data_IF_121804353344
#
_entry.id   IF_121804353344
#
_cell.length_a   1.000
_cell.length_b   1.000
_cell.length_c   1.000
_cell.angle_alpha   90.00
_cell.angle_beta   90.00
_cell.angle_gamma   90.00
#
_symmetry.space_group_name_H-M   'P 1'
#
loop_
_entity.id
_entity.type
_entity.pdbx_description
1 polymer ?
#
# COMPACT_ATOMS: atom_id res chain seq x y z
N UNK A 1 -23.54 -8.07 -81.17
CA UNK A 1 -23.29 -9.08 -79.99
C UNK A 1 -23.20 -8.26 -79.04
N UNK A 2 -23.68 -8.09 -77.84
CA UNK A 2 -23.96 -7.46 -77.07
C UNK A 2 -22.53 -7.56 -75.78
N UNK A 3 -21.86 -6.88 -75.40
CA UNK A 3 -22.49 -6.52 -73.87
C UNK A 3 -21.63 -5.04 -73.73
N UNK A 4 -22.21 -4.06 -73.65
CA UNK A 4 -22.36 -2.69 -72.65
C UNK A 4 -22.02 -3.61 -70.94
N UNK A 5 -20.81 -2.97 -70.39
CA UNK A 5 -20.97 -2.91 -68.48
C UNK A 5 -19.93 -2.27 -68.22
N UNK A 6 -20.08 -0.78 -67.83
CA UNK A 6 -19.43 0.04 -67.05
C UNK A 6 -18.88 -0.51 -65.86
N UNK A 7 -17.97 0.03 -65.44
CA UNK A 7 -17.30 0.12 -64.31
C UNK A 7 -16.16 1.61 -63.86
N UNK A 8 -16.61 2.11 -63.81
CA UNK A 8 -16.06 3.98 -63.59
C UNK A 8 -16.64 4.07 -62.11
N UNK A 9 -15.70 4.62 -61.37
CA UNK A 9 -15.60 5.80 -60.05
C UNK A 9 -16.27 4.69 -59.25
N UNK A 10 -15.85 4.80 -57.48
CA UNK A 10 -15.33 6.01 -57.21
C UNK A 10 -14.34 5.73 -56.05
N UNK A 11 -13.11 5.92 -55.88
CA UNK A 11 -12.75 6.74 -54.61
C UNK A 11 -13.19 7.51 -53.80
N UNK A 12 -13.49 7.13 -52.43
CA UNK A 12 -14.54 7.84 -50.94
C UNK A 12 -13.72 7.72 -50.27
N UNK A 13 -12.56 8.77 -49.53
CA UNK A 13 -11.90 8.57 -48.16
C UNK A 13 -12.66 8.69 -47.25
N UNK A 14 -13.18 8.06 -46.47
CA UNK A 14 -14.49 8.36 -45.25
C UNK A 14 -13.29 8.74 -44.08
N UNK A 15 -13.14 10.18 -43.55
CA UNK A 15 -12.56 10.33 -42.53
C UNK A 15 -13.83 10.27 -41.46
N UNK A 16 -13.22 9.51 -40.44
CA UNK A 16 -14.18 8.97 -39.57
C UNK A 16 -13.70 9.99 -37.96
N UNK A 17 -14.20 10.99 -38.19
CA UNK A 17 -13.93 11.90 -36.98
C UNK A 17 -14.92 11.61 -35.70
N UNK A 18 -13.86 10.78 -34.87
CA UNK A 18 -14.61 10.64 -33.97
C UNK A 18 -14.53 11.49 -32.74
N UNK A 19 -15.59 12.47 -32.54
CA UNK A 19 -15.62 13.64 -31.37
C UNK A 19 -15.69 12.85 -30.01
N UNK A 20 -15.15 12.41 -29.39
CA UNK A 20 -14.58 11.83 -28.16
C UNK A 20 -15.35 12.68 -27.03
N UNK A 21 -16.67 12.64 -27.15
CA UNK A 21 -17.45 13.19 -25.69
C UNK A 21 -16.32 12.78 -24.31
N UNK A 22 -15.50 14.23 -23.62
CA UNK A 22 -15.09 13.93 -21.99
C UNK A 22 -16.05 14.16 -21.52
N UNK A 23 -17.36 13.15 -21.04
CA UNK A 23 -17.75 13.30 -19.92
C UNK A 23 -17.33 13.42 -18.70
N UNK A 24 -17.10 14.37 -17.86
CA UNK A 24 -16.52 14.59 -16.91
C UNK A 24 -17.56 13.76 -16.02
N UNK A 25 -17.01 12.70 -15.64
CA UNK A 25 -18.06 11.82 -14.24
C UNK A 25 -17.77 12.54 -12.88
N UNK A 26 -19.16 12.63 -12.47
CA UNK A 26 -18.61 13.41 -11.26
C UNK A 26 -18.10 12.20 -10.30
N UNK A 27 -16.94 12.87 -9.55
CA UNK A 27 -16.64 11.49 -8.29
C UNK A 27 -17.49 10.54 -7.86
N UNK A 28 -18.21 9.66 -7.49
CA UNK A 28 -18.28 8.75 -7.11
C UNK A 28 -17.93 8.00 -6.28
N UNK A 29 -18.60 7.59 -4.73
CA UNK A 29 -18.35 7.30 -3.70
C UNK A 29 -17.55 5.69 -4.42
N UNK A 30 -16.26 5.38 -3.56
CA UNK A 30 -15.63 4.01 -4.72
C UNK A 30 -15.32 3.45 -3.38
N UNK A 31 -15.33 2.14 -3.26
CA UNK A 31 -14.04 1.07 -2.34
C UNK A 31 -13.59 0.75 -3.12
N UNK A 32 -12.04 0.13 -2.97
CA UNK A 32 -11.60 -1.14 -3.70
C UNK A 32 -10.89 -2.32 -2.56
N UNK A 33 -10.84 -2.86 -2.42
CA UNK A 33 -9.74 -4.22 -2.06
C UNK A 33 -8.81 -4.16 -2.11
N UNK A 34 -7.49 -3.99 -1.20
CA UNK A 34 -6.13 -4.02 -1.65
C UNK A 34 -5.54 -4.85 -0.92
N UNK A 35 -3.84 -5.13 -1.55
CA UNK A 35 -3.36 -5.98 -0.48
C UNK A 35 -1.93 -5.84 -1.20
N UNK A 36 -0.97 -5.31 0.30
CA UNK A 36 0.40 -5.23 -0.25
C UNK A 36 1.51 -6.27 0.77
N UNK A 37 2.33 -6.77 -0.02
CA UNK A 37 3.22 -7.51 1.07
C UNK A 37 4.41 -6.41 0.89
N UNK A 38 5.64 -6.51 1.62
CA UNK A 38 6.53 -5.74 2.11
C UNK A 38 8.02 -6.24 2.79
N UNK A 39 8.75 -6.03 2.07
CA UNK A 39 9.91 -6.74 3.03
C UNK A 39 10.73 -5.67 3.05
N UNK A 40 11.42 -5.13 4.26
CA UNK A 40 12.42 -4.10 5.16
C UNK A 40 13.82 -4.57 5.64
N UNK A 41 14.73 -3.74 5.83
CA UNK A 41 16.13 -3.81 7.03
C UNK A 41 15.70 -2.32 7.57
N UNK A 42 16.44 -3.25 8.61
CA UNK A 42 16.43 -1.79 9.84
C UNK A 42 17.83 -0.95 9.15
N UNK A 43 17.47 -0.06 9.33
CA UNK A 43 18.57 1.39 9.13
C UNK A 43 18.74 1.61 10.14
N UNK A 44 18.21 2.21 11.29
CA UNK A 44 18.56 2.82 12.68
C UNK A 44 17.68 1.87 14.02
N UNK A 45 18.03 1.86 14.67
CA UNK A 45 17.68 1.54 16.24
C UNK A 45 18.18 2.36 17.15
N UNK A 46 17.22 2.43 18.20
CA UNK A 46 17.55 3.14 19.65
C UNK A 46 16.56 2.48 20.43
N UNK A 47 17.10 1.65 21.44
CA UNK A 47 16.53 0.98 22.20
C UNK A 47 17.09 0.88 23.79
N UNK A 48 16.11 1.02 24.41
CA UNK A 48 16.48 0.90 26.15
C UNK A 48 15.75 0.40 27.00
N UNK A 49 16.14 -0.61 28.29
CA UNK A 49 15.20 -1.14 29.18
C UNK A 49 14.88 -0.36 30.42
N UNK A 50 13.74 -1.16 30.44
CA UNK A 50 12.89 -0.59 31.66
C UNK A 50 12.49 -1.57 32.43
N UNK A 51 13.40 -1.88 34.36
CA UNK A 51 12.65 -2.95 34.91
C UNK A 51 12.07 -2.67 36.43
N UNK A 52 10.82 -3.35 36.22
CA UNK A 52 10.05 -3.45 36.76
C UNK A 52 9.16 -4.73 37.51
N UNK A 53 8.79 -4.66 38.63
CA UNK A 53 8.53 -5.52 39.29
C UNK A 53 9.03 -7.26 39.11
N UNK A 54 10.23 -7.29 38.89
CA UNK A 54 10.77 -8.27 38.16
C UNK A 54 10.78 -9.38 36.59
N UNK A 55 9.98 -7.70 36.04
CA UNK A 55 9.84 -7.75 34.42
C UNK A 55 10.93 -6.59 33.32
N UNK A 56 11.11 -7.51 32.84
CA UNK A 56 12.41 -6.22 31.61
C UNK A 56 11.06 -6.07 30.34
N UNK A 57 11.29 -4.70 30.61
CA UNK A 57 10.21 -4.51 29.42
C UNK A 57 11.30 -3.61 28.31
N UNK A 58 11.62 -3.54 27.26
CA UNK A 58 12.34 -3.14 25.43
C UNK A 58 11.56 -2.31 24.98
N UNK A 59 11.80 -1.09 25.33
CA UNK A 59 11.57 0.10 24.68
C UNK A 59 12.20 0.29 23.54
N UNK A 60 11.22 0.43 22.40
CA UNK A 60 12.97 0.37 20.64
C UNK A 60 12.13 1.60 19.88
N UNK A 61 12.74 1.86 19.63
CA UNK A 61 12.51 3.10 18.19
C UNK A 61 13.56 2.40 17.26
N UNK A 62 12.80 2.09 15.74
CA UNK A 62 13.59 1.56 14.84
C UNK A 62 12.49 2.23 13.32
N UNK A 63 13.65 2.39 12.59
CA UNK A 63 13.51 2.79 11.15
C UNK A 63 14.35 1.49 9.96
N UNK A 64 13.19 1.19 9.73
CA UNK A 64 12.89 0.30 8.72
C UNK A 64 13.31 0.58 7.22
N UNK A 65 13.97 0.21 6.11
CA UNK A 65 13.77 0.38 4.36
C UNK A 65 13.61 -0.86 3.91
N UNK A 66 13.21 -0.43 2.73
CA UNK A 66 12.64 -1.43 1.70
C UNK A 66 11.96 -1.56 0.86
N UNK A 67 10.94 -2.32 0.24
CA UNK A 67 9.98 -2.41 -0.95
C UNK A 67 8.82 -3.43 -0.20
N UNK A 68 7.49 -2.46 -0.73
CA UNK A 68 6.29 -2.95 -1.46
C UNK A 68 5.51 -3.83 -2.37
N UNK A 69 5.07 -4.53 -2.77
CA UNK A 69 4.58 -5.06 -3.60
C UNK A 69 3.35 -5.16 -3.68
N UNK A 70 2.53 -4.75 -4.27
CA UNK A 70 1.30 -4.46 -4.79
C UNK A 70 0.37 -4.23 -6.04
N UNK A 71 -0.60 -5.18 -6.36
CA UNK A 71 -1.63 -4.64 -7.46
C UNK A 71 -1.68 -3.34 -7.42
N UNK A 72 -2.13 -2.96 -6.37
CA UNK A 72 -2.13 -1.30 -6.00
C UNK A 72 -1.34 -0.46 -6.31
N UNK A 73 -0.95 0.42 -7.50
CA UNK A 73 0.20 1.13 -7.75
C UNK A 73 0.55 2.49 -6.76
N UNK A 74 -0.41 2.62 -5.96
CA UNK A 74 -0.43 3.75 -4.70
C UNK A 74 0.47 2.84 -3.55
N UNK A 75 0.48 1.86 -3.25
CA UNK A 75 1.05 0.79 -2.39
C UNK A 75 2.14 0.57 -2.79
N UNK A 76 2.73 0.01 -4.18
CA UNK A 76 3.75 -0.43 -4.30
C UNK A 76 5.36 0.81 -4.36
N UNK A 77 6.49 0.04 -4.10
CA UNK A 77 7.65 0.91 -4.05
C UNK A 77 8.14 0.73 -3.47
N UNK A 78 9.44 1.99 -3.10
CA UNK A 78 10.30 2.17 -1.61
C UNK A 78 9.44 2.36 -0.83
N UNK A 79 9.76 1.66 0.39
CA UNK A 79 8.89 1.76 1.61
C UNK A 79 10.03 2.06 2.68
N UNK A 80 8.84 2.83 3.43
CA UNK A 80 9.91 3.28 5.10
C UNK A 80 8.92 3.29 5.90
N UNK A 81 9.40 2.57 6.87
CA UNK A 81 8.01 2.21 8.56
C UNK A 81 9.57 2.80 9.44
N UNK A 82 8.80 3.22 10.37
CA UNK A 82 9.43 4.04 11.98
C UNK A 82 8.09 3.45 12.50
N UNK A 83 9.10 2.54 13.46
CA UNK A 83 7.82 2.03 15.05
C UNK A 83 8.12 2.53 16.01
N UNK A 84 7.94 2.44 17.27
CA UNK A 84 8.09 2.46 18.60
C UNK A 84 7.72 1.30 19.08
N UNK A 85 8.25 0.18 20.21
CA UNK A 85 7.65 -0.84 20.74
C UNK A 85 7.77 -1.00 21.87
N UNK A 86 6.76 -1.32 22.62
CA UNK A 86 7.39 -1.97 23.71
C UNK A 86 7.35 -3.36 23.72
N UNK A 87 7.90 -3.85 24.39
CA UNK A 87 7.89 -5.68 24.58
C UNK A 87 8.47 -5.54 25.87
N UNK A 88 7.34 -6.65 26.20
CA UNK A 88 7.96 -7.57 27.81
C UNK A 88 8.74 -8.79 27.51
N UNK A 89 9.92 -9.06 28.30
CA UNK A 89 10.93 -9.35 27.10
C UNK A 89 10.92 -10.70 27.99
N UNK A 90 10.33 -10.71 29.20
CA UNK A 90 9.80 -12.58 29.83
C UNK A 90 8.82 -13.04 29.19
N UNK A 91 7.52 -12.52 28.57
CA UNK A 91 6.62 -13.01 27.93
C UNK A 91 6.46 -13.40 26.43
N UNK A 92 7.10 -11.91 26.02
CA UNK A 92 7.20 -11.77 24.45
C UNK A 92 5.85 -10.93 24.12
N UNK A 93 5.80 -10.42 24.81
CA UNK A 93 4.14 -9.53 24.29
C UNK A 93 4.45 -8.32 24.42
N UNK A 94 3.97 -7.19 23.66
CA UNK A 94 4.06 -6.08 23.58
C UNK A 94 3.60 -5.28 22.51
N UNK A 95 2.97 -3.78 22.46
CA UNK A 95 2.59 -3.36 21.62
C UNK A 95 3.65 -2.66 20.65
N UNK A 96 3.12 -1.94 19.53
CA UNK A 96 3.94 -1.06 18.54
C UNK A 96 2.70 -0.05 18.45
N UNK A 97 3.80 1.21 18.08
CA UNK A 97 3.17 2.39 17.14
C UNK A 97 4.42 2.58 16.21
N UNK A 98 3.59 3.71 15.17
CA UNK A 98 4.28 3.59 13.89
C UNK A 98 3.57 4.34 12.79
N UNK A 99 4.58 4.35 11.62
CA UNK A 99 4.25 5.35 10.02
C UNK A 99 4.31 4.40 9.19
N UNK A 100 3.89 4.18 8.56
CA UNK A 100 4.18 3.29 7.17
C UNK A 100 4.33 4.67 5.91
N UNK A 101 5.29 4.84 5.08
CA UNK A 101 5.54 5.68 4.12
C UNK A 101 5.76 4.83 2.55
N UNK A 102 4.99 4.79 1.41
CA UNK A 102 5.34 3.72 0.42
C UNK A 102 5.20 5.07 -0.82
N UNK A 103 6.18 5.02 -1.20
CA UNK A 103 6.43 5.75 -2.97
C UNK A 103 7.06 4.77 -4.02
N UNK A 104 5.85 5.07 -5.19
CA UNK A 104 5.91 4.15 -6.64
C UNK A 104 7.46 4.47 -7.11
N UNK A 105 7.97 3.18 -8.04
CA UNK A 105 9.22 3.91 -8.02
C UNK A 105 9.09 4.94 -9.49
N UNK A 106 10.13 5.10 -9.96
CA UNK A 106 9.94 6.58 -10.85
C UNK A 106 10.37 5.99 -12.19
N UNK A 107 9.96 6.68 -13.73
CA UNK A 107 9.27 7.53 -13.35
C UNK A 107 7.60 7.57 -13.99
N UNK A 108 7.02 6.58 -12.82
CA UNK A 108 5.62 6.62 -13.05
C UNK A 108 5.29 8.16 -12.49
N UNK A 109 5.15 8.92 -13.71
CA UNK A 109 4.25 10.17 -13.35
C UNK A 109 2.87 10.25 -14.09
N UNK A 110 2.05 9.83 -13.72
CA UNK A 110 0.78 9.73 -14.28
C UNK A 110 0.29 11.37 -14.00
N UNK A 111 0.42 11.86 -15.20
CA UNK A 111 -0.01 13.30 -15.38
C UNK A 111 -0.13 14.22 -13.93
N UNK A 112 -1.70 15.03 -14.27
CA UNK A 112 -1.80 16.25 -13.45
C UNK A 112 -1.61 15.75 -11.62
N UNK A 113 -1.96 14.72 -11.28
CA UNK A 113 -1.89 13.90 -9.97
C UNK A 113 -0.92 13.45 -9.10
N UNK A 114 0.40 13.51 -9.75
CA UNK A 114 2.13 13.67 -9.12
C UNK A 114 1.90 12.13 -8.68
N UNK A 115 3.57 11.59 -7.71
CA UNK A 115 3.97 10.57 -7.97
C UNK A 115 2.92 9.93 -7.10
N UNK A 116 2.63 8.29 -7.70
CA UNK A 116 1.90 7.35 -6.56
C UNK A 116 2.34 7.37 -5.20
N UNK A 117 2.07 7.30 -4.27
CA UNK A 117 2.22 7.23 -2.30
C UNK A 117 0.98 7.28 -1.56
N UNK A 118 1.68 6.59 -0.64
CA UNK A 118 0.71 6.16 0.56
C UNK A 118 1.63 6.56 2.01
N UNK A 119 0.67 6.91 2.75
CA UNK A 119 1.16 7.31 4.19
C UNK A 119 0.13 6.70 5.08
N UNK A 120 0.46 6.01 6.33
CA UNK A 120 -0.13 5.65 7.76
C UNK A 120 0.36 5.46 8.64
N UNK A 121 -0.72 5.42 9.37
CA UNK A 121 -0.10 5.16 10.87
C UNK A 121 -0.80 3.89 11.29
N UNK A 122 0.39 3.45 11.93
CA UNK A 122 0.66 1.94 12.21
C UNK A 122 0.01 1.77 13.95
N UNK A 123 -0.93 0.90 14.32
CA UNK A 123 -0.99 0.37 15.57
C UNK A 123 -1.33 -1.10 16.16
N UNK A 124 -0.55 -1.77 16.90
CA UNK A 124 -0.81 -2.92 17.15
C UNK A 124 -0.53 -3.29 18.57
N UNK A 125 -0.39 -4.93 18.05
CA UNK A 125 0.26 -5.99 19.20
C UNK A 125 1.45 -6.46 19.21
N UNK A 126 2.30 -6.88 19.78
CA UNK A 126 3.29 -7.84 19.51
C UNK A 126 2.99 -8.88 20.59
N UNK A 127 3.42 -10.50 19.58
CA UNK A 127 3.40 -11.84 20.06
C UNK A 127 4.51 -12.17 19.93
N UNK A 128 4.67 -13.28 20.86
CA UNK A 128 5.68 -13.98 20.63
C UNK A 128 7.70 -13.59 20.28
N UNK A 129 7.10 -12.05 20.94
CA UNK A 129 8.21 -11.67 20.84
C UNK A 129 8.70 -10.96 19.49
N UNK A 130 8.32 -11.76 18.07
CA UNK A 130 8.59 -10.96 17.04
C UNK A 130 7.33 -10.85 15.70
N UNK A 131 6.38 -11.56 16.06
CA UNK A 131 5.27 -11.50 15.05
C UNK A 131 4.19 -10.23 15.87
N UNK A 132 3.58 -9.37 14.58
CA UNK A 132 3.23 -8.18 14.83
C UNK A 132 2.02 -8.07 14.15
N UNK A 133 0.75 -7.73 14.91
CA UNK A 133 -0.49 -7.68 14.58
C UNK A 133 -0.89 -6.37 14.43
N UNK A 134 -1.97 -5.99 13.49
CA UNK A 134 -2.27 -4.25 13.72
C UNK A 134 -3.31 -3.90 12.50
N UNK A 135 -3.07 -2.55 12.63
CA UNK A 135 -4.01 -1.87 11.50
C UNK A 135 -2.96 -0.69 11.00
N UNK A 136 -3.23 -0.17 9.59
CA UNK A 136 -2.74 0.77 9.00
C UNK A 136 -3.98 1.55 8.56
N UNK A 137 -3.78 3.17 8.55
CA UNK A 137 -5.23 4.01 8.78
C UNK A 137 -4.38 5.16 8.24
N UNK A 138 -4.78 5.22 6.98
CA UNK A 138 -3.97 6.51 6.36
C UNK A 138 -4.50 7.04 4.89
N UNK A 139 -3.81 7.26 3.99
CA UNK A 139 -4.19 7.93 2.83
C UNK A 139 -2.95 7.44 1.98
N UNK A 140 -4.36 7.17 0.19
CA UNK A 140 -3.00 7.03 -1.02
C UNK A 140 -3.50 8.29 -1.77
N UNK A 141 -2.44 8.86 -2.38
CA UNK A 141 -2.45 9.64 -3.53
C UNK A 141 -2.20 9.13 -4.82
N UNK A 142 -2.81 10.35 -5.58
CA UNK A 142 -2.24 10.04 -7.15
C UNK A 142 -3.01 8.73 -7.83
N UNK A 143 -4.39 8.49 -7.87
CA UNK A 143 -5.39 9.93 -7.28
C UNK A 143 -5.79 9.50 -5.72
N UNK A 144 -6.39 10.56 -4.78
CA UNK A 144 -6.62 10.65 -3.37
C UNK A 144 -7.73 9.32 -2.87
N UNK A 145 -7.33 8.55 -1.75
CA UNK A 145 -7.99 7.71 -1.12
C UNK A 145 -7.82 7.62 0.58
N UNK A 146 -8.47 7.55 1.04
CA UNK A 146 -8.59 6.98 2.39
C UNK A 146 -8.35 5.49 2.41
N UNK A 147 -7.00 5.25 3.30
CA UNK A 147 -6.97 3.80 3.36
C UNK A 147 -6.99 2.67 4.87
N UNK A 148 -7.50 1.96 5.04
CA UNK A 148 -7.93 1.27 6.41
C UNK A 148 -7.57 -0.56 5.63
N UNK A 149 -6.37 -0.76 6.63
CA UNK A 149 -6.46 -2.32 6.74
C UNK A 149 -5.54 -2.79 7.93
N UNK A 150 -5.83 -4.20 7.65
CA UNK A 150 -4.96 -4.90 9.02
C UNK A 150 -3.63 -5.25 8.39
N UNK A 151 -2.84 -5.41 9.51
CA UNK A 151 -1.11 -5.52 8.82
C UNK A 151 -0.98 -6.94 9.94
N UNK A 152 -0.43 -7.65 9.08
CA UNK A 152 0.57 -8.42 10.36
C UNK A 152 2.03 -8.27 9.57
N UNK A 153 3.34 -8.89 10.72
CA UNK A 153 4.54 -8.77 10.49
C UNK A 153 5.22 -9.86 11.38
N UNK A 154 6.59 -9.63 10.83
CA UNK A 154 7.30 -10.68 11.58
C UNK A 154 8.76 -9.98 11.38
N UNK A 155 9.47 -9.80 12.74
CA UNK A 155 11.26 -9.84 12.74
C UNK A 155 12.02 -10.15 12.60
N UNK A 156 12.60 -10.87 12.02
CA UNK A 156 13.92 -11.75 12.50
C UNK A 156 15.29 -11.39 11.99
N UNK A 157 15.90 -11.07 13.50
CA UNK A 157 16.94 -10.38 13.62
C UNK A 157 16.91 -8.65 12.95
N UNK A 158 17.32 -8.36 12.08
CA UNK A 158 17.59 -7.14 11.13
C UNK A 158 16.56 -6.81 10.17
N UNK A 159 15.41 -7.97 9.88
CA UNK A 159 14.65 -8.30 8.79
C UNK A 159 13.31 -7.91 9.15
N UNK A 160 12.23 -7.28 8.53
CA UNK A 160 10.82 -6.72 9.04
C UNK A 160 10.12 -7.20 7.35
N UNK A 161 9.54 -8.46 7.76
CA UNK A 161 8.72 -8.96 6.37
C UNK A 161 7.33 -9.04 6.68
N UNK A 162 6.23 -8.63 6.24
CA UNK A 162 4.78 -8.66 6.35
C UNK A 162 3.72 -8.02 5.46
N UNK A 163 2.50 -8.02 5.64
CA UNK A 163 1.54 -8.00 4.62
C UNK A 163 0.38 -6.75 5.52
N UNK A 164 0.20 -6.05 4.13
CA UNK A 164 -1.62 -4.88 4.09
C UNK A 164 -2.14 -5.11 3.64
N UNK A 165 -2.79 -6.03 4.23
CA UNK A 165 -4.11 -6.65 3.56
C UNK A 165 -3.66 -7.80 2.95
N UNK A 166 -4.41 -8.39 2.87
CA UNK A 166 -4.07 -10.26 2.22
C UNK A 166 -4.75 -9.94 1.22
N UNK A 167 -4.30 -11.22 0.22
CA UNK A 167 -4.56 -12.03 -0.47
C UNK A 167 -3.55 -13.49 -0.04
N UNK A 168 -4.68 -14.25 0.66
CA UNK A 168 -3.82 -15.44 1.23
C UNK A 168 -2.27 -15.78 0.22
N UNK A 169 -1.60 -16.46 1.40
CA UNK A 169 -1.78 -17.15 2.46
C UNK A 169 -1.07 -16.65 3.40
N UNK A 170 -0.26 -15.77 4.00
CA UNK A 170 -0.36 -15.33 4.98
C UNK A 170 -0.65 -15.02 6.41
N UNK A 171 -2.02 -14.63 6.35
CA UNK A 171 -2.72 -14.27 7.35
C UNK A 171 -4.39 -14.23 6.37
N UNK A 172 -5.18 -15.29 6.31
CA UNK A 172 -6.72 -15.09 5.68
C UNK A 172 -7.60 -14.50 5.99
N UNK A 173 -7.49 -13.51 6.96
CA UNK A 173 -8.83 -12.74 7.51
C UNK A 173 -7.83 -11.26 7.39
N UNK A 174 -6.68 -10.89 6.77
CA UNK A 174 -6.19 -9.20 7.00
C UNK A 174 -6.97 -8.73 5.63
N UNK A 175 -7.86 -7.66 5.46
CA UNK A 175 -8.84 -6.84 4.69
C UNK A 175 -8.00 -5.74 5.05
N UNK A 176 -7.64 -5.03 3.73
CA UNK A 176 -7.21 -3.44 3.30
C UNK A 176 -7.95 -3.13 2.58
N UNK A 177 -8.67 -1.95 2.48
CA UNK A 177 -9.76 -1.15 1.61
C UNK A 177 -9.04 0.39 1.27
N UNK A 178 -9.38 0.56 0.13
CA UNK A 178 -9.14 2.08 -0.62
C UNK A 178 -10.30 2.22 -0.80
N UNK A 179 -11.07 3.84 0.03
CA UNK A 179 -12.60 4.36 0.00
C UNK A 179 -11.77 5.73 -0.87
N UNK A 180 -12.37 6.11 -1.75
CA UNK A 180 -12.91 7.61 -2.90
C UNK A 180 -14.20 7.80 -3.04
N UNK A 181 -14.30 9.17 -2.67
CA UNK A 181 -15.31 10.13 -2.57
C UNK A 181 -15.66 10.37 -1.01
N UNK A 182 -16.59 11.24 -1.27
CA UNK A 182 -18.19 12.47 -0.37
C UNK A 182 -19.44 12.31 -0.95
N UNK A 183 -20.37 12.31 -0.77
CA UNK A 183 -21.74 12.12 -0.79
C UNK A 183 -22.03 13.87 -1.48
#
# INVERSE_FOLDING_TARGET
MRRKKYLLWLAAVGLFVLVGVAAATQPHPQTADVSAAFTADQVRSHSRTCTQDGNTFRITNAVWRGTATSAEPRLTGSLVISTRTVLNETTGDGWFSGTWRSKAPSPMNPGKGGRPHANARLSGVIDNANHLDGLATGQAWAPWARLLGNMSATVIGNALSGELGANAPVAPDNSALLYRGGC
#
